data_IF_437600068704
#
_entry.id   IF_437600068704
#
_cell.length_a   1.000
_cell.length_b   1.000
_cell.length_c   1.000
_cell.angle_alpha   90.00
_cell.angle_beta   90.00
_cell.angle_gamma   90.00
#
_symmetry.space_group_name_H-M   'P 1'
#
loop_
_entity.id
_entity.type
_entity.pdbx_description
1 polymer ?
#
# COMPACT_ATOMS: atom_id res chain seq x y z
N UNK A 1 50.26 -4.05 9.95
CA UNK A 1 49.46 -3.78 8.73
C UNK A 1 48.71 -5.15 8.08
N UNK A 2 47.53 -5.42 8.74
CA UNK A 2 46.90 -6.63 7.97
C UNK A 2 45.34 -5.87 7.34
N UNK A 3 45.36 -5.36 5.86
CA UNK A 3 44.39 -4.38 5.44
C UNK A 3 43.30 -5.93 5.38
N UNK A 4 42.34 -5.69 6.31
CA UNK A 4 41.44 -6.43 5.23
C UNK A 4 40.70 -5.48 4.35
N UNK A 5 40.64 -5.73 3.46
CA UNK A 5 40.07 -5.29 1.85
C UNK A 5 38.55 -6.49 2.42
N UNK A 6 37.69 -5.79 3.15
CA UNK A 6 36.03 -5.78 2.67
C UNK A 6 36.04 -4.86 1.71
N UNK A 7 36.01 -5.16 0.20
CA UNK A 7 35.20 -4.42 -0.73
C UNK A 7 34.10 -3.62 -0.07
N UNK A 8 33.63 -2.78 -0.35
CA UNK A 8 32.86 -1.95 0.40
C UNK A 8 31.90 -2.22 -0.93
N UNK A 9 30.47 -3.22 -1.26
CA UNK A 9 29.90 -3.37 -2.09
C UNK A 9 28.64 -2.23 -1.55
N UNK A 10 27.76 -2.05 -2.80
CA UNK A 10 26.54 -1.11 -2.30
C UNK A 10 25.74 -2.34 -2.31
N UNK A 11 24.87 -2.52 -0.96
CA UNK A 11 23.61 -3.41 -1.00
C UNK A 11 22.68 -3.40 -1.73
N UNK A 12 21.96 -2.07 -2.13
CA UNK A 12 20.86 -2.49 -3.21
C UNK A 12 21.33 -2.80 -4.42
N UNK A 13 22.52 -2.34 -5.06
CA UNK A 13 22.97 -2.44 -6.22
C UNK A 13 23.00 -4.44 -6.33
N UNK A 14 23.87 -4.61 -5.52
CA UNK A 14 24.01 -5.96 -5.23
C UNK A 14 22.46 -6.76 -5.29
N UNK A 15 21.65 -6.76 -4.64
CA UNK A 15 20.61 -7.15 -4.32
C UNK A 15 19.72 -6.64 -5.82
N UNK A 16 19.93 -5.88 -6.45
CA UNK A 16 19.10 -5.77 -7.97
C UNK A 16 19.92 -6.47 -8.86
N UNK A 17 21.43 -6.97 -8.88
CA UNK A 17 21.91 -8.13 -9.95
C UNK A 17 21.24 -9.03 -9.85
N UNK A 18 21.40 -9.33 -8.13
CA UNK A 18 20.75 -11.18 -8.03
C UNK A 18 19.28 -11.05 -8.45
N UNK A 19 18.46 -10.35 -8.16
CA UNK A 19 17.42 -10.74 -8.42
C UNK A 19 16.80 -10.27 -10.14
N UNK A 20 17.59 -9.63 -10.33
CA UNK A 20 17.75 -9.58 -11.87
C UNK A 20 18.43 -10.68 -12.71
N UNK A 21 19.11 -11.44 -12.23
CA UNK A 21 19.59 -12.76 -12.85
C UNK A 21 18.55 -14.06 -12.55
N UNK A 22 17.64 -13.62 -11.61
CA UNK A 22 16.70 -14.91 -12.00
C UNK A 22 15.57 -14.98 -12.99
N UNK A 23 15.37 -13.52 -13.45
CA UNK A 23 14.49 -13.27 -14.57
C UNK A 23 15.35 -13.27 -16.14
N UNK A 24 14.31 -13.71 -16.98
CA UNK A 24 15.14 -13.72 -18.56
C UNK A 24 14.90 -12.37 -18.60
N UNK A 25 16.01 -11.50 -19.57
CA UNK A 25 15.61 -10.74 -20.08
C UNK A 25 15.77 -9.51 -18.94
N UNK A 26 15.78 -9.47 -17.94
CA UNK A 26 15.96 -8.47 -16.95
C UNK A 26 17.32 -7.68 -16.98
N UNK A 27 17.12 -6.08 -16.47
CA UNK A 27 18.30 -5.50 -16.88
C UNK A 27 17.95 -4.58 -14.90
N UNK A 28 19.21 -4.30 -14.48
CA UNK A 28 19.60 -3.71 -13.83
C UNK A 28 19.38 -1.96 -14.28
N UNK A 29 18.77 -0.72 -13.36
CA UNK A 29 18.71 0.63 -13.69
C UNK A 29 19.02 0.89 -12.90
N UNK A 30 19.36 2.12 -12.51
CA UNK A 30 19.30 3.41 -11.58
C UNK A 30 17.80 3.93 -12.16
N UNK A 31 17.26 4.29 -11.21
CA UNK A 31 16.30 5.40 -11.05
C UNK A 31 16.30 6.33 -9.96
N UNK A 32 16.04 7.75 -10.11
CA UNK A 32 15.63 8.51 -9.14
C UNK A 32 16.63 8.32 -7.90
N UNK A 33 17.97 8.04 -8.21
CA UNK A 33 18.71 7.44 -7.26
C UNK A 33 18.63 5.88 -6.48
N UNK A 34 17.41 5.38 -7.04
CA UNK A 34 17.11 4.04 -6.45
C UNK A 34 18.17 2.93 -7.43
N UNK A 35 18.24 1.55 -6.63
CA UNK A 35 18.37 0.46 -7.81
C UNK A 35 16.90 -0.10 -7.93
N UNK A 36 16.45 -0.24 -9.77
CA UNK A 36 15.25 -0.83 -10.23
C UNK A 36 15.49 -1.97 -11.21
N UNK A 37 15.17 -3.01 -11.11
CA UNK A 37 15.36 -3.97 -12.03
C UNK A 37 14.10 -3.90 -12.78
N UNK A 38 14.09 -3.91 -13.88
CA UNK A 38 13.25 -3.75 -14.96
C UNK A 38 12.70 -5.35 -15.87
N UNK A 39 12.12 -5.46 -15.44
CA UNK A 39 11.74 -7.58 -16.24
C UNK A 39 11.33 -7.01 -17.83
N UNK A 40 11.05 -6.49 -18.44
CA UNK A 40 11.14 -5.99 -19.75
C UNK A 40 9.88 -5.24 -20.06
N UNK A 41 9.50 -5.01 -21.45
CA UNK A 41 8.38 -4.15 -21.98
C UNK A 41 7.16 -4.13 -21.25
N UNK A 42 5.92 -3.60 -20.67
CA UNK A 42 4.53 -4.20 -20.07
C UNK A 42 4.85 -4.99 -18.98
N UNK A 43 5.68 -5.28 -18.22
CA UNK A 43 6.11 -6.06 -17.42
C UNK A 43 6.45 -5.05 -16.04
N UNK A 44 6.51 -5.30 -14.69
CA UNK A 44 6.23 -4.62 -13.44
C UNK A 44 8.00 -4.80 -13.34
N UNK A 45 8.47 -3.41 -12.79
CA UNK A 45 9.77 -2.91 -12.39
C UNK A 45 9.66 -3.61 -10.72
N UNK A 46 10.96 -3.34 -10.11
CA UNK A 46 11.52 -3.69 -9.15
C UNK A 46 12.35 -3.14 -8.60
N UNK A 47 12.33 -2.07 -7.50
CA UNK A 47 12.73 -1.04 -6.79
C UNK A 47 13.51 -2.15 -5.75
N UNK A 48 14.35 -2.31 -5.61
CA UNK A 48 15.56 -3.26 -4.23
C UNK A 48 15.87 -2.42 -3.72
N UNK A 49 15.61 -2.39 -2.38
CA UNK A 49 16.32 -1.90 -1.26
C UNK A 49 17.01 -3.03 0.03
N UNK A 50 17.60 -2.90 0.66
CA UNK A 50 18.40 -3.26 1.83
C UNK A 50 18.23 -2.53 2.98
N UNK A 51 16.95 -3.21 3.86
CA UNK A 51 16.59 -2.50 4.68
C UNK A 51 17.56 -2.59 6.12
N UNK A 52 17.89 -3.57 6.22
CA UNK A 52 18.76 -3.98 7.80
C UNK A 52 19.56 -5.16 7.23
N UNK A 53 21.09 -4.65 7.59
CA UNK A 53 22.38 -5.73 7.75
C UNK A 53 23.19 -5.84 8.81
N UNK A 54 22.90 -7.03 9.48
CA UNK A 54 23.65 -7.62 10.73
C UNK A 54 25.32 -7.33 10.51
N UNK A 55 26.16 -6.25 10.91
CA UNK A 55 27.47 -6.34 10.66
C UNK A 55 28.37 -7.54 11.21
N UNK A 56 27.77 -8.26 12.42
CA UNK A 56 28.25 -9.48 12.86
C UNK A 56 27.83 -10.80 12.64
N UNK A 57 28.26 -11.74 13.09
CA UNK A 57 27.53 -13.06 13.05
C UNK A 57 26.63 -13.29 14.43
N UNK A 58 25.62 -14.04 13.90
CA UNK A 58 25.19 -14.70 12.75
C UNK A 58 24.78 -13.73 11.69
N UNK A 59 25.47 -13.07 10.38
CA UNK A 59 25.23 -12.23 9.44
C UNK A 59 23.70 -12.75 9.30
N UNK A 60 22.95 -11.42 8.82
CA UNK A 60 21.86 -11.53 8.26
C UNK A 60 21.37 -9.83 7.41
N UNK A 61 20.85 -10.35 6.22
CA UNK A 61 19.80 -8.97 5.68
C UNK A 61 18.63 -9.35 5.85
N UNK A 62 17.56 -8.10 5.74
CA UNK A 62 16.17 -8.00 5.54
C UNK A 62 16.04 -6.95 4.16
N UNK A 63 15.36 -7.24 3.23
CA UNK A 63 15.08 -6.52 2.31
C UNK A 63 14.28 -6.12 2.29
N UNK A 64 13.48 -4.81 1.45
CA UNK A 64 12.48 -4.74 0.71
C UNK A 64 12.41 -4.33 -0.71
N UNK A 65 11.38 -4.89 -1.76
CA UNK A 65 11.49 -4.68 -2.73
C UNK A 65 9.96 -4.38 -3.20
N UNK A 66 9.91 -3.21 -4.18
CA UNK A 66 8.66 -2.46 -4.76
C UNK A 66 8.57 -2.75 -5.70
N UNK A 67 7.40 -3.96 -5.77
CA UNK A 67 6.90 -4.18 -7.39
C UNK A 67 5.80 -3.72 -7.98
N UNK A 68 6.49 -2.77 -8.69
CA UNK A 68 5.20 -1.69 -9.57
C UNK A 68 4.80 -1.63 -11.27
N UNK A 69 3.91 -1.21 -11.38
CA UNK A 69 3.49 -1.45 -12.97
C UNK A 69 3.25 -2.80 -14.14
N UNK A 70 2.83 -3.00 -15.22
CA UNK A 70 2.43 -4.09 -15.83
C UNK A 70 0.99 -4.11 -15.13
N UNK A 71 0.36 -5.76 -15.29
CA UNK A 71 -0.65 -6.31 -14.65
C UNK A 71 -1.30 -5.77 -12.91
N UNK A 72 0.03 -5.27 -12.13
CA UNK A 72 -0.14 -5.03 -10.61
C UNK A 72 -0.79 -3.76 -10.49
N UNK A 73 -0.33 -2.57 -11.63
CA UNK A 73 -0.97 -1.20 -11.80
C UNK A 73 -0.06 -0.41 -10.92
N UNK A 74 -0.15 0.73 -10.90
CA UNK A 74 1.09 2.19 -10.33
C UNK A 74 1.06 1.73 -9.25
N UNK A 75 -0.06 1.65 -7.93
CA UNK A 75 0.04 1.05 -6.45
C UNK A 75 0.86 0.30 -6.62
N UNK A 76 1.25 -1.32 -6.95
CA UNK A 76 2.20 -2.15 -7.05
C UNK A 76 2.25 -3.14 -5.24
N UNK A 77 3.17 -3.86 -4.91
CA UNK A 77 3.18 -4.10 -3.60
C UNK A 77 4.69 -4.48 -3.11
N UNK A 78 4.30 -4.29 -1.73
CA UNK A 78 5.57 -4.44 -1.29
C UNK A 78 5.68 -5.73 -0.84
N UNK A 79 7.13 -6.71 -0.82
CA UNK A 79 7.42 -7.88 -0.56
C UNK A 79 8.53 -8.01 0.30
N UNK A 80 8.79 -8.56 1.46
CA UNK A 80 9.91 -8.66 2.44
C UNK A 80 10.17 -10.12 2.15
N UNK A 81 11.89 -10.14 2.43
CA UNK A 81 12.75 -11.58 2.60
C UNK A 81 13.80 -11.19 3.47
N UNK A 82 14.15 -12.18 3.67
CA UNK A 82 15.59 -12.24 4.65
C UNK A 82 16.46 -13.08 4.13
N UNK A 83 17.68 -12.92 4.66
CA UNK A 83 18.86 -13.94 4.16
C UNK A 83 19.79 -13.74 5.21
N UNK A 84 20.51 -15.32 5.70
CA UNK A 84 21.42 -15.58 6.47
C UNK A 84 22.50 -16.42 5.76
N UNK A 85 23.72 -15.49 5.79
CA UNK A 85 25.14 -15.66 5.06
C UNK A 85 26.32 -16.23 5.79
N UNK A 86 27.15 -16.47 5.09
CA UNK A 86 28.79 -16.70 5.66
C UNK A 86 29.67 -15.00 6.00
N UNK A 87 28.65 -13.95 5.45
CA UNK A 87 29.15 -12.83 5.83
C UNK A 87 28.15 -11.64 5.18
N UNK A 88 28.20 -10.15 5.30
CA UNK A 88 27.09 -9.20 4.96
C UNK A 88 27.18 -9.42 3.66
N UNK A 89 27.27 -9.79 2.38
CA UNK A 89 27.44 -9.74 1.14
C UNK A 89 26.57 -10.91 0.78
N UNK A 90 27.10 -12.18 1.51
CA UNK A 90 26.57 -13.62 1.34
C UNK A 90 24.64 -13.74 1.95
N UNK A 91 24.51 -12.68 2.78
CA UNK A 91 23.37 -12.63 3.14
C UNK A 91 22.42 -11.70 2.33
N UNK A 92 23.14 -10.85 2.01
CA UNK A 92 22.02 -9.96 0.79
C UNK A 92 21.68 -10.99 -0.42
N UNK A 93 22.82 -11.70 -0.92
CA UNK A 93 22.53 -12.80 -2.07
C UNK A 93 21.52 -13.88 -1.60
N UNK A 94 21.80 -14.13 -0.40
CA UNK A 94 20.46 -15.22 0.20
C UNK A 94 19.71 -14.55 0.20
N UNK A 95 19.56 -13.48 0.78
CA UNK A 95 17.82 -12.41 0.88
C UNK A 95 17.25 -12.41 -0.68
N UNK A 96 18.00 -11.89 -1.54
CA UNK A 96 17.69 -11.51 -3.02
C UNK A 96 16.98 -13.07 -3.93
N UNK A 97 18.17 -14.17 -3.22
CA UNK A 97 17.61 -15.96 -3.85
C UNK A 97 16.39 -16.22 -3.22
N UNK A 98 16.04 -16.15 -1.74
CA UNK A 98 15.33 -16.57 -1.67
C UNK A 98 13.69 -16.33 -1.90
N UNK A 99 13.89 -14.83 -2.17
CA UNK A 99 12.62 -13.88 -2.90
C UNK A 99 12.27 -14.53 -4.27
N UNK A 100 13.36 -14.33 -4.75
CA UNK A 100 13.66 -14.27 -6.24
C UNK A 100 13.19 -15.92 -6.53
N UNK A 101 13.44 -17.01 -5.93
CA UNK A 101 13.32 -18.45 -6.64
C UNK A 101 11.75 -18.88 -5.64
N UNK A 102 11.34 -18.00 -4.45
CA UNK A 102 9.72 -18.65 -4.19
C UNK A 102 8.88 -17.70 -4.98
N UNK A 103 9.03 -16.71 -4.57
CA UNK A 103 7.87 -15.46 -5.55
C UNK A 103 8.18 -14.65 -6.65
N UNK A 104 9.31 -15.15 -7.30
CA UNK A 104 9.41 -14.74 -8.99
C UNK A 104 8.36 -15.54 -9.88
N UNK A 105 8.34 -16.65 -8.99
CA UNK A 105 7.65 -17.95 -10.36
C UNK A 105 5.76 -17.16 -9.67
N UNK A 106 5.71 -16.94 -8.62
CA UNK A 106 4.42 -16.42 -8.75
C UNK A 106 4.24 -14.90 -9.19
N UNK A 107 5.12 -14.41 -9.20
CA UNK A 107 4.76 -12.69 -9.90
C UNK A 107 4.52 -13.17 -11.50
N UNK A 108 5.45 -14.10 -12.37
CA UNK A 108 5.49 -14.72 -13.72
C UNK A 108 4.26 -14.97 -13.88
N UNK A 109 3.72 -16.18 -13.01
CA UNK A 109 3.04 -17.14 -13.58
C UNK A 109 1.36 -16.29 -13.62
N UNK A 110 1.22 -15.24 -12.73
CA UNK A 110 0.06 -14.70 -12.00
C UNK A 110 0.18 -13.34 -13.73
N UNK A 111 1.30 -13.13 -13.70
CA UNK A 111 1.09 -12.06 -14.88
C UNK A 111 1.03 -12.72 -16.45
N UNK A 112 0.71 -13.89 -16.14
CA UNK A 112 0.54 -14.65 -17.28
C UNK A 112 1.71 -14.76 -18.26
N UNK A 113 3.21 -14.99 -17.65
CA UNK A 113 4.40 -14.80 -18.35
C UNK A 113 5.36 -16.41 -18.05
N UNK A 114 4.59 -17.37 -17.44
CA UNK A 114 5.26 -18.45 -16.62
C UNK A 114 6.74 -19.03 -18.03
N UNK A 115 6.54 -18.34 -18.95
CA UNK A 115 7.40 -18.58 -20.14
C UNK A 115 9.14 -18.38 -19.10
N UNK A 116 9.01 -17.07 -18.72
CA UNK A 116 10.59 -16.25 -18.23
C UNK A 116 10.96 -16.80 -17.02
N UNK A 117 10.43 -18.30 -16.18
CA UNK A 117 10.39 -18.40 -14.69
C UNK A 117 11.87 -19.43 -15.00
N UNK A 118 13.07 -19.12 -14.62
CA UNK A 118 14.60 -19.40 -14.79
C UNK A 118 14.49 -20.68 -13.79
N UNK A 119 13.72 -20.57 -12.04
CA UNK A 119 13.63 -21.12 -11.25
C UNK A 119 13.25 -22.84 -11.95
N UNK A 120 14.35 -23.84 -11.35
CA UNK A 120 14.48 -25.28 -11.34
C UNK A 120 13.24 -26.03 -10.73
N UNK A 121 11.80 -26.16 -11.13
CA UNK A 121 10.93 -26.99 -10.67
C UNK A 121 9.62 -25.81 -9.71
N UNK A 122 9.23 -24.75 -10.23
CA UNK A 122 9.02 -23.54 -9.26
C UNK A 122 7.72 -24.00 -8.59
N UNK A 123 7.96 -24.60 -7.54
CA UNK A 123 6.51 -24.83 -6.97
C UNK A 123 5.87 -23.56 -6.33
N UNK A 124 4.22 -23.56 -7.11
CA UNK A 124 3.30 -22.43 -7.82
C UNK A 124 2.02 -23.47 -7.17
N UNK A 125 1.38 -23.33 -6.14
CA UNK A 125 -0.48 -23.51 -6.43
C UNK A 125 -1.37 -22.31 -6.86
N UNK A 126 -1.99 -22.68 -7.94
CA UNK A 126 -2.69 -22.05 -8.07
C UNK A 126 -4.69 -22.42 -7.75
N UNK A 127 -5.39 -21.52 -7.27
CA UNK A 127 -7.03 -21.66 -7.13
C UNK A 127 -7.98 -20.39 -7.19
N UNK A 128 -9.35 -21.27 -7.19
CA UNK A 128 -10.16 -19.78 -7.24
C UNK A 128 -10.32 -19.71 -5.57
N UNK A 129 -10.77 -18.19 -5.27
CA UNK A 129 -11.12 -17.89 -3.81
C UNK A 129 -12.54 -17.13 -4.09
N UNK A 130 -13.46 -16.87 -3.49
CA UNK A 130 -14.04 -15.58 -3.40
C UNK A 130 -13.82 -14.50 -2.06
N UNK A 131 -13.11 -13.43 -2.63
CA UNK A 131 -13.51 -12.28 -1.66
C UNK A 131 -14.21 -11.39 -1.86
N UNK A 132 -15.20 -11.28 -0.82
CA UNK A 132 -16.58 -11.28 -0.74
C UNK A 132 -17.37 -10.74 -1.86
N UNK A 133 -17.86 -10.33 -3.03
CA UNK A 133 -18.85 -11.26 -3.84
C UNK A 133 -18.24 -11.28 -5.12
N UNK A 134 -17.14 -11.30 -5.26
CA UNK A 134 -16.05 -11.23 -6.42
C UNK A 134 -15.17 -12.49 -6.49
N UNK A 135 -14.86 -13.29 -7.54
CA UNK A 135 -13.97 -13.96 -7.82
C UNK A 135 -12.73 -13.86 -8.02
N UNK A 136 -11.40 -14.61 -7.57
CA UNK A 136 -10.30 -14.36 -8.24
C UNK A 136 -9.54 -15.80 -8.21
N UNK A 137 -8.66 -15.67 -9.28
CA UNK A 137 -7.90 -16.79 -9.26
C UNK A 137 -6.19 -16.41 -8.39
N UNK A 138 -6.23 -17.02 -7.35
CA UNK A 138 -5.01 -17.02 -6.66
C UNK A 138 -3.88 -17.99 -7.06
N UNK A 139 -2.62 -17.21 -7.01
CA UNK A 139 -1.61 -17.67 -7.33
C UNK A 139 -0.60 -17.38 -6.35
N UNK A 140 0.06 -18.65 -5.89
CA UNK A 140 0.87 -18.77 -4.50
C UNK A 140 2.07 -19.66 -4.55
N UNK A 141 3.04 -18.81 -3.82
CA UNK A 141 4.03 -19.63 -3.24
C UNK A 141 4.42 -19.47 -1.81
N UNK A 142 5.35 -20.39 -1.03
CA UNK A 142 5.42 -20.49 0.03
C UNK A 142 6.90 -20.32 0.37
N UNK A 143 7.78 -19.44 1.20
CA UNK A 143 9.11 -19.66 2.08
C UNK A 143 9.43 -19.89 3.43
N UNK A 144 9.41 -21.17 4.30
CA UNK A 144 9.46 -21.57 5.05
C UNK A 144 10.84 -21.62 5.77
N UNK A 145 10.88 -21.36 6.87
CA UNK A 145 12.21 -20.72 7.49
C UNK A 145 11.94 -21.49 8.74
N UNK A 146 12.54 -21.63 10.00
CA UNK A 146 12.93 -22.35 11.54
C UNK A 146 14.34 -21.64 12.05
N UNK A 147 13.99 -21.31 13.30
CA UNK A 147 15.47 -20.43 14.38
C UNK A 147 15.41 -21.69 15.62
N UNK A 148 16.10 -22.71 15.69
CA UNK A 148 16.41 -23.63 16.98
C UNK A 148 15.55 -24.38 16.90
N UNK A 149 14.79 -25.35 16.08
CA UNK A 149 14.29 -26.22 15.65
C UNK A 149 14.36 -26.84 14.04
N UNK A 150 14.37 -28.08 13.95
CA UNK A 150 14.27 -28.63 12.53
C UNK A 150 13.46 -27.71 11.54
N UNK A 151 13.14 -28.32 10.34
CA UNK A 151 12.76 -28.30 9.22
C UNK A 151 11.21 -29.36 9.37
N UNK A 152 11.58 -30.43 9.98
CA UNK A 152 10.52 -31.44 9.95
C UNK A 152 9.04 -30.54 10.82
N UNK A 153 9.40 -29.62 11.91
CA UNK A 153 8.45 -29.30 13.04
C UNK A 153 7.58 -27.82 11.98
N UNK A 154 8.11 -27.62 10.98
CA UNK A 154 7.96 -26.30 10.33
C UNK A 154 6.74 -27.02 9.83
N UNK A 155 7.38 -28.08 8.70
CA UNK A 155 6.54 -28.92 8.05
C UNK A 155 5.17 -29.63 8.41
N UNK A 156 5.68 -29.75 10.35
CA UNK A 156 4.30 -30.68 11.25
C UNK A 156 3.21 -29.19 11.05
N UNK A 157 3.95 -27.87 11.33
CA UNK A 157 2.98 -27.10 11.72
C UNK A 157 2.04 -26.44 10.01
N UNK A 158 2.96 -26.67 8.86
CA UNK A 158 2.34 -26.46 7.55
C UNK A 158 1.01 -27.46 7.88
N UNK A 159 1.39 -28.95 7.90
CA UNK A 159 0.46 -29.57 7.46
C UNK A 159 -0.96 -29.57 8.63
N UNK A 160 -0.44 -29.24 10.08
CA UNK A 160 -1.62 -28.63 10.86
C UNK A 160 -2.68 -27.45 10.84
N UNK A 161 -1.71 -27.01 10.01
CA UNK A 161 -2.65 -25.65 9.46
C UNK A 161 -3.28 -25.69 8.17
N UNK A 162 -3.13 -26.74 7.42
CA UNK A 162 -3.89 -26.92 6.34
C UNK A 162 -3.23 -27.06 5.40
N UNK A 163 -1.89 -27.28 4.59
CA UNK A 163 -0.97 -27.56 4.41
C UNK A 163 -0.20 -26.45 3.19
N UNK A 164 -0.01 -26.24 2.08
CA UNK A 164 0.88 -25.33 1.04
C UNK A 164 0.45 -24.10 1.37
N UNK A 165 -0.76 -23.86 0.96
CA UNK A 165 -1.51 -22.18 0.66
C UNK A 165 -2.45 -21.77 2.53
N UNK A 166 -1.96 -22.37 3.52
CA UNK A 166 -2.78 -22.28 4.87
C UNK A 166 -2.91 -20.96 5.07
N UNK A 167 -1.96 -20.28 4.82
CA UNK A 167 -2.21 -18.75 5.36
C UNK A 167 -3.16 -17.80 5.02
N UNK A 168 -2.87 -17.74 3.19
CA UNK A 168 -3.40 -17.17 2.20
C UNK A 168 -5.09 -17.55 2.20
N UNK A 169 -5.32 -18.95 2.36
CA UNK A 169 -6.84 -19.76 2.50
C UNK A 169 -7.42 -18.93 4.12
N UNK A 170 -6.65 -19.20 5.11
CA UNK A 170 -7.39 -18.34 6.41
C UNK A 170 -7.55 -16.84 6.61
N UNK A 171 -6.67 -16.28 5.49
CA UNK A 171 -6.95 -14.63 5.55
C UNK A 171 -8.08 -14.25 4.74
N UNK A 172 -8.09 -14.78 3.29
CA UNK A 172 -9.25 -14.93 2.64
C UNK A 172 -10.51 -15.27 3.04
N UNK A 173 -11.06 -16.44 3.38
CA UNK A 173 -11.73 -17.40 4.37
C UNK A 173 -12.09 -16.06 5.15
N UNK A 174 -11.56 -14.83 6.18
CA UNK A 174 -11.96 -14.47 6.94
C UNK A 174 -13.29 -13.88 6.98
N UNK A 175 -12.78 -13.11 5.34
CA UNK A 175 -14.22 -11.64 5.47
C UNK A 175 -13.10 -10.56 5.22
N UNK A 176 -11.34 -10.55 5.95
CA UNK A 176 -10.62 -9.58 6.44
C UNK A 176 -9.96 -8.56 5.35
N UNK A 177 -10.11 -9.19 3.57
CA UNK A 177 -9.46 -8.72 2.40
C UNK A 177 -10.95 -7.98 1.93
N UNK A 178 -10.58 -7.21 1.26
CA UNK A 178 -11.79 -6.53 0.70
C UNK A 178 -11.28 -6.82 -0.57
N UNK A 179 -13.19 -6.49 -1.27
CA UNK A 179 -12.22 -6.87 -3.12
C UNK A 179 -11.98 -5.58 -3.96
N UNK A 180 -11.31 -5.49 -4.65
CA UNK A 180 -10.90 -4.66 -5.01
C UNK A 180 -12.17 -4.27 -6.26
N UNK A 181 -12.11 -3.06 -7.10
CA UNK A 181 -12.49 -2.25 -7.65
C UNK A 181 -11.75 -2.40 -9.00
N UNK A 182 -10.67 -2.45 -9.25
CA UNK A 182 -9.80 -2.53 -10.54
C UNK A 182 -9.75 -3.76 -10.94
N UNK A 183 -9.46 -3.94 -12.19
CA UNK A 183 -8.90 -5.06 -13.17
C UNK A 183 -7.27 -5.64 -12.86
N UNK A 184 -6.41 -4.26 -11.83
CA UNK A 184 -5.62 -4.80 -11.42
C UNK A 184 -5.40 -5.97 -10.54
N UNK A 185 -4.26 -6.75 -10.53
CA UNK A 185 -3.65 -7.61 -9.71
C UNK A 185 -3.54 -7.16 -8.66
N UNK A 186 -3.53 -8.16 -8.03
CA UNK A 186 -3.35 -7.49 -5.58
C UNK A 186 -2.85 -8.62 -5.18
N UNK A 187 -1.67 -8.19 -4.64
CA UNK A 187 -0.61 -8.45 -3.98
C UNK A 187 -1.37 -8.60 -2.11
N UNK A 188 -1.11 -10.21 -2.08
CA UNK A 188 -1.05 -10.31 -0.69
C UNK A 188 -0.04 -10.91 0.27
N UNK A 189 0.50 -10.48 1.14
CA UNK A 189 1.56 -11.53 1.90
C UNK A 189 1.27 -11.74 3.06
N UNK A 190 1.52 -13.40 3.93
CA UNK A 190 0.87 -13.80 4.73
C UNK A 190 2.36 -14.19 5.45
N UNK A 191 2.88 -13.63 6.90
CA UNK A 191 3.91 -14.20 7.49
C UNK A 191 3.15 -14.79 9.34
N UNK A 192 3.35 -15.90 9.40
CA UNK A 192 3.12 -16.25 10.66
C UNK A 192 4.24 -16.96 11.41
N UNK A 193 4.45 -16.99 12.57
CA UNK A 193 5.81 -17.05 13.13
C UNK A 193 5.35 -17.25 14.67
N UNK A 194 5.55 -18.73 15.44
CA UNK A 194 4.98 -18.91 16.53
C UNK A 194 6.18 -19.94 16.97
N UNK A 195 6.50 -20.03 18.25
CA UNK A 195 7.46 -20.12 19.21
C UNK A 195 7.05 -19.64 20.84
N UNK A 196 8.36 -19.55 21.75
CA UNK A 196 7.87 -19.21 23.22
C UNK A 196 7.22 -17.72 23.07
N UNK A 197 7.55 -16.98 21.74
CA UNK A 197 6.58 -15.95 21.02
C UNK A 197 6.28 -15.98 20.06
N UNK A 198 4.82 -15.08 19.63
CA UNK A 198 4.67 -15.43 18.42
C UNK A 198 4.41 -14.30 17.72
N UNK A 199 4.61 -13.77 16.40
CA UNK A 199 4.65 -12.40 15.10
C UNK A 199 3.47 -12.90 14.56
N UNK A 200 3.00 -11.97 13.37
CA UNK A 200 2.65 -12.03 12.56
C UNK A 200 2.34 -10.90 11.53
N UNK A 201 2.30 -11.24 10.24
CA UNK A 201 2.48 -9.65 9.30
C UNK A 201 1.77 -10.06 8.42
N UNK A 202 0.64 -9.14 7.88
CA UNK A 202 -0.30 -9.30 7.07
C UNK A 202 0.00 -8.18 5.80
N UNK A 203 0.38 -8.11 4.12
CA UNK A 203 0.66 -6.96 3.70
C UNK A 203 -0.22 -6.58 2.52
N UNK A 204 -0.64 -5.93 2.41
CA UNK A 204 -1.82 -5.98 0.81
C UNK A 204 -1.87 -4.92 0.44
N UNK A 205 -1.27 -5.10 -1.00
CA UNK A 205 -0.52 -4.04 -1.40
C UNK A 205 0.94 -3.79 -1.32
N UNK A 206 0.72 -2.31 -1.13
CA UNK A 206 2.36 -1.71 -0.48
C UNK A 206 2.41 -1.61 0.97
N UNK A 207 1.51 -2.26 1.32
CA UNK A 207 1.44 -1.93 2.94
C UNK A 207 0.74 -2.84 3.89
N UNK A 208 1.05 -3.14 5.39
CA UNK A 208 0.58 -3.43 6.25
C UNK A 208 -0.85 -3.79 6.46
N UNK A 209 -1.78 -4.88 6.14
CA UNK A 209 -3.10 -4.91 6.47
C UNK A 209 -3.59 -5.39 8.56
N UNK A 210 -3.62 -4.59 8.83
CA UNK A 210 -3.35 -5.40 10.33
C UNK A 210 -5.03 -5.90 10.45
N UNK A 211 -6.17 -5.51 9.86
CA UNK A 211 -7.59 -6.44 9.80
C UNK A 211 -6.97 -8.34 9.53
N UNK A 212 -5.93 -8.12 8.62
CA UNK A 212 -6.00 -9.46 8.36
C UNK A 212 -4.97 -9.95 9.19
N UNK A 213 -3.94 -9.34 9.46
CA UNK A 213 -2.68 -9.60 10.35
C UNK A 213 -3.19 -10.10 11.87
N UNK A 214 -4.57 -9.69 12.48
CA UNK A 214 -5.23 -10.28 13.46
C UNK A 214 -5.42 -11.76 13.35
N UNK A 215 -5.96 -12.09 12.54
CA UNK A 215 -6.12 -13.95 12.05
C UNK A 215 -5.35 -14.74 12.18
N UNK A 216 -4.07 -14.10 11.04
CA UNK A 216 -2.37 -14.93 11.21
C UNK A 216 -2.15 -15.03 13.20
N UNK A 217 -2.23 -13.80 13.69
CA UNK A 217 -2.01 -13.74 15.27
C UNK A 217 -2.77 -14.63 16.18
N UNK A 218 -4.08 -14.36 15.44
CA UNK A 218 -4.94 -15.54 16.59
C UNK A 218 -4.29 -17.28 16.29
N UNK A 219 -3.98 -17.41 14.90
CA UNK A 219 -3.14 -18.47 14.27
C UNK A 219 -2.67 -18.97 15.24
N UNK A 220 -1.10 -17.99 14.94
CA UNK A 220 0.18 -18.60 15.81
C UNK A 220 -0.21 -18.42 17.43
N UNK A 221 -0.85 -17.67 17.76
CA UNK A 221 -1.45 -18.07 19.51
C UNK A 221 -1.26 -19.43 19.70
N UNK A 222 -2.46 -19.89 19.23
CA UNK A 222 -3.11 -21.43 19.08
C UNK A 222 -1.90 -22.64 18.81
N UNK A 223 -0.94 -22.08 18.35
CA UNK A 223 0.08 -22.86 18.41
C UNK A 223 1.40 -22.37 18.42
N UNK A 224 1.14 -21.85 19.94
CA UNK A 224 2.39 -20.95 20.56
C UNK A 224 2.98 -22.55 21.81
N UNK A 225 4.25 -21.91 21.70
CA UNK A 225 4.85 -23.02 22.63
C UNK A 225 6.18 -23.27 22.03
N UNK A 226 7.05 -24.45 23.15
CA UNK A 226 8.04 -24.83 21.95
C UNK A 226 9.56 -24.40 22.26
N UNK A 227 10.91 -25.03 21.70
CA UNK A 227 12.27 -24.52 22.36
C UNK A 227 12.54 -22.89 21.41
N UNK A 228 11.91 -23.34 19.88
CA UNK A 228 12.79 -22.46 19.06
C UNK A 228 11.13 -22.06 18.35
N UNK A 229 11.19 -21.50 17.10
CA UNK A 229 11.08 -20.49 16.17
C UNK A 229 10.09 -21.33 14.70
N UNK A 230 8.96 -21.13 14.31
CA UNK A 230 8.42 -21.93 13.42
C UNK A 230 8.00 -20.82 12.28
N UNK A 231 8.72 -20.33 11.44
CA UNK A 231 8.05 -19.08 10.46
C UNK A 231 7.75 -19.60 9.35
N UNK A 232 6.69 -19.39 8.56
CA UNK A 232 5.73 -19.50 7.84
C UNK A 232 5.72 -18.51 6.61
N UNK A 233 6.13 -17.87 5.27
CA UNK A 233 5.37 -17.02 4.72
C UNK A 233 4.72 -17.71 3.40
N UNK A 234 3.69 -16.65 3.06
CA UNK A 234 3.16 -17.00 2.02
C UNK A 234 3.19 -15.61 1.14
N UNK A 235 3.52 -15.67 -0.51
CA UNK A 235 2.90 -14.71 -1.12
C UNK A 235 1.82 -14.78 -2.05
N UNK A 236 1.18 -14.25 -2.55
CA UNK A 236 -0.14 -14.84 -3.54
C UNK A 236 -0.23 -13.27 -4.21
N UNK A 237 -0.60 -13.56 -5.13
CA UNK A 237 -1.35 -12.54 -6.47
C UNK A 237 -2.46 -13.07 -6.61
N UNK A 238 -3.45 -12.10 -6.42
CA UNK A 238 -5.03 -11.95 -6.71
C UNK A 238 -5.51 -11.81 -8.04
N UNK A 239 -5.61 -12.39 -9.11
CA UNK A 239 -6.36 -12.07 -10.23
C UNK A 239 -7.78 -11.92 -10.21
N UNK A 240 -8.35 -10.98 -10.81
CA UNK A 240 -9.63 -10.76 -10.68
C UNK A 240 -10.35 -11.24 -11.95
N UNK A 241 -11.28 -12.42 -11.39
CA UNK A 241 -11.98 -12.92 -12.89
C UNK A 241 -13.49 -13.09 -12.94
N UNK A 242 -13.91 -11.74 -12.33
CA UNK A 242 -15.23 -10.86 -13.05
C UNK A 242 -15.06 -9.47 -12.51
N UNK A 243 -16.17 -8.55 -13.17
CA UNK A 243 -15.78 -7.47 -12.87
C UNK A 243 -16.05 -7.03 -11.12
N UNK A 244 -15.90 -5.70 -11.22
CA UNK A 244 -16.27 -5.13 -9.07
C UNK A 244 -17.46 -5.29 -8.78
N UNK A 245 -17.90 -5.84 -8.07
CA UNK A 245 -19.56 -5.98 -7.79
C UNK A 245 -19.90 -4.82 -7.12
N UNK A 246 -21.39 -4.44 -7.51
CA UNK A 246 -22.02 -3.17 -7.56
C UNK A 246 -21.52 -2.50 -6.08
N UNK A 247 -21.05 -1.83 -5.84
CA UNK A 247 -21.07 -0.70 -4.41
C UNK A 247 -22.44 -0.99 -3.76
N UNK A 248 -22.28 -1.67 -3.09
CA UNK A 248 -23.54 -0.98 -1.60
C UNK A 248 -22.77 -0.11 -0.11
N UNK A 249 -23.77 0.98 0.38
CA UNK A 249 -23.50 1.20 1.10
C UNK A 249 -22.90 0.41 2.48
N UNK A 250 -23.34 -0.86 2.84
CA UNK A 250 -23.19 -1.55 3.52
C UNK A 250 -21.85 -2.59 3.32
N UNK A 251 -21.73 -2.99 2.02
CA UNK A 251 -20.09 -3.35 1.73
C UNK A 251 -18.94 -2.16 1.76
N UNK A 252 -19.60 -0.84 1.58
CA UNK A 252 -18.77 0.08 1.50
C UNK A 252 -18.09 0.65 2.56
N UNK A 253 -19.01 0.85 3.71
CA UNK A 253 -18.60 0.61 5.24
C UNK A 253 -18.06 -0.28 5.12
N UNK A 254 -18.29 -1.51 5.12
CA UNK A 254 -17.46 -2.60 5.98
C UNK A 254 -15.77 -2.84 5.64
N UNK A 255 -15.75 -2.19 4.33
CA UNK A 255 -13.87 -2.26 3.63
C UNK A 255 -13.75 -0.76 4.36
N UNK A 256 -14.43 0.36 4.72
CA UNK A 256 -14.04 1.52 5.63
C UNK A 256 -13.51 0.91 7.10
N UNK A 257 -14.35 0.11 7.51
CA UNK A 257 -13.95 -0.09 8.85
C UNK A 257 -12.51 -1.09 8.82
N UNK A 258 -12.92 -1.92 7.87
CA UNK A 258 -11.13 -2.13 7.76
C UNK A 258 -9.64 -1.63 7.76
N UNK A 259 -10.01 -0.35 6.43
CA UNK A 259 -9.06 0.33 6.34
C UNK A 259 -9.14 1.56 7.79
N UNK A 260 -9.86 1.63 8.29
CA UNK A 260 -9.60 2.20 9.75
C UNK A 260 -9.05 1.77 11.11
N UNK A 261 -8.64 0.42 10.83
CA UNK A 261 -7.37 -0.56 11.44
C UNK A 261 -5.69 0.26 11.07
N UNK A 262 -5.69 1.03 10.15
CA UNK A 262 -4.79 1.70 9.42
C UNK A 262 -4.47 2.76 9.99
N UNK A 263 -5.07 3.14 11.00
CA UNK A 263 -5.43 4.65 11.33
C UNK A 263 -4.08 5.13 11.97
N UNK A 264 -3.05 4.14 12.68
CA UNK A 264 -1.96 4.18 13.38
C UNK A 264 -0.65 4.76 12.15
N UNK A 265 -0.91 4.08 11.11
CA UNK A 265 0.39 4.51 10.04
C UNK A 265 -0.38 6.07 9.06
N UNK A 266 0.72 6.55 9.54
CA UNK A 266 0.42 8.17 8.97
C UNK A 266 0.81 7.80 7.58
N UNK A 267 0.86 7.04 6.81
CA UNK A 267 1.38 7.13 5.41
C UNK A 267 -0.06 6.48 4.25
N UNK A 268 -0.99 5.43 5.70
CA UNK A 268 -1.99 5.24 5.17
C UNK A 268 -2.91 6.20 4.69
N UNK A 269 -4.15 6.14 3.98
CA UNK A 269 -5.12 7.12 3.90
C UNK A 269 -6.13 6.74 5.28
N UNK A 270 -6.17 5.90 6.07
CA UNK A 270 -6.98 6.34 7.32
C UNK A 270 -6.15 7.10 7.94
N UNK A 271 -4.61 6.52 8.11
CA UNK A 271 -3.83 7.75 9.19
C UNK A 271 -3.85 9.27 8.63
N UNK A 272 -4.60 9.42 8.15
CA UNK A 272 -4.41 11.02 7.69
C UNK A 272 -5.29 11.74 7.93
N UNK A 273 -5.18 12.97 8.06
CA UNK A 273 -6.38 14.08 8.45
C UNK A 273 -7.60 13.88 8.23
N UNK A 274 -7.91 13.84 7.06
CA UNK A 274 -9.48 13.91 6.41
C UNK A 274 -10.27 12.49 6.75
N UNK A 275 -9.08 11.48 6.88
CA UNK A 275 -9.62 10.14 7.42
C UNK A 275 -9.97 10.34 8.56
N UNK A 276 -8.96 10.53 9.40
CA UNK A 276 -9.09 10.68 11.24
C UNK A 276 -10.28 11.53 11.31
N UNK A 277 -10.56 12.69 10.48
CA UNK A 277 -12.09 13.74 11.05
C UNK A 277 -13.21 12.94 11.25
N UNK A 278 -13.71 11.85 9.86
CA UNK A 278 -14.98 11.12 9.60
C UNK A 278 -14.65 9.92 10.00
N UNK A 279 -13.69 9.48 10.65
CA UNK A 279 -13.44 8.42 10.96
C UNK A 279 -13.51 6.84 10.33
N UNK A 280 -13.07 6.78 8.93
CA UNK A 280 -13.86 5.98 7.99
C UNK A 280 -15.34 5.71 7.79
N UNK A 281 -16.58 6.74 8.24
CA UNK A 281 -17.66 6.29 8.41
C UNK A 281 -18.38 7.25 6.83
N UNK A 282 -19.02 6.72 6.28
CA UNK A 282 -19.61 7.25 5.33
C UNK A 282 -21.32 7.43 6.13
N UNK A 283 -21.75 9.19 5.95
CA UNK A 283 -22.45 10.21 6.02
C UNK A 283 -24.17 9.26 5.90
N UNK A 284 -25.40 10.21 6.33
CA UNK A 284 -26.46 9.54 5.71
C UNK A 284 -26.50 9.77 3.85
N UNK A 285 -27.46 8.88 3.70
CA UNK A 285 -28.05 9.44 2.21
C UNK A 285 -28.42 10.51 2.45
N UNK A 286 -28.27 11.53 1.48
CA UNK A 286 -28.82 12.88 1.32
C UNK A 286 -30.32 13.20 0.47
N UNK A 287 -30.41 11.63 -0.46
CA UNK A 287 -31.77 11.78 -1.48
C UNK A 287 -31.33 12.36 -2.54
N UNK A 288 -31.91 11.76 -3.80
CA UNK A 288 -32.31 12.40 -4.62
C UNK A 288 -31.95 14.06 -5.31
N UNK A 289 -30.79 14.45 -5.60
CA UNK A 289 -30.87 15.98 -6.32
C UNK A 289 -30.83 15.90 -7.59
N UNK A 290 -31.50 17.09 -8.48
CA UNK A 290 -31.83 17.02 -9.60
C UNK A 290 -30.90 17.70 -10.47
N UNK A 291 -30.59 17.63 -11.72
CA UNK A 291 -29.63 17.82 -12.65
C UNK A 291 -28.51 17.38 -12.11
N UNK A 292 -27.94 16.48 -11.04
CA UNK A 292 -26.53 16.12 -10.82
C UNK A 292 -26.53 14.73 -12.03
N UNK A 293 -25.32 13.84 -12.34
CA UNK A 293 -25.20 12.69 -13.56
C UNK A 293 -25.88 11.98 -12.56
N UNK A 294 -26.24 10.62 -13.66
CA UNK A 294 -27.23 9.56 -12.66
C UNK A 294 -25.98 8.88 -11.38
N UNK A 295 -24.91 8.62 -11.96
CA UNK A 295 -24.19 8.07 -11.38
C UNK A 295 -23.90 9.14 -9.19
N UNK A 296 -23.49 9.76 -9.64
CA UNK A 296 -23.36 11.01 -8.47
C UNK A 296 -24.92 11.00 -7.53
N UNK A 297 -26.06 11.30 -8.23
CA UNK A 297 -27.34 11.11 -7.96
C UNK A 297 -27.72 10.25 -7.09
N UNK A 298 -27.24 8.64 -7.94
CA UNK A 298 -27.71 7.38 -7.41
C UNK A 298 -26.53 7.00 -6.30
N UNK A 299 -25.34 7.55 -5.97
CA UNK A 299 -24.64 7.68 -4.71
C UNK A 299 -24.97 8.33 -3.84
N UNK A 300 -25.38 9.30 -3.94
CA UNK A 300 -25.85 10.04 -2.71
C UNK A 300 -27.11 9.79 -2.01
N UNK A 301 -28.34 9.27 -2.61
CA UNK A 301 -29.71 9.15 -2.59
C UNK A 301 -29.51 7.62 -1.70
N UNK A 302 -28.37 6.56 -1.98
CA UNK A 302 -28.19 5.34 -1.45
C UNK A 302 -27.03 5.38 -0.93
N UNK A 303 -25.85 5.47 -1.27
CA UNK A 303 -24.68 5.38 -0.79
C UNK A 303 -24.51 6.62 0.67
N UNK A 304 -24.12 7.19 0.06
CA UNK A 304 -23.63 8.56 1.21
C UNK A 304 -23.57 10.19 0.94
N UNK A 305 -24.17 10.57 1.05
CA UNK A 305 -24.53 12.42 1.19
C UNK A 305 -22.97 13.05 1.58
N UNK A 306 -21.93 12.56 2.61
CA UNK A 306 -20.88 13.09 3.19
C UNK A 306 -20.21 12.10 3.87
N UNK A 307 -18.83 12.64 3.98
CA UNK A 307 -17.80 11.50 4.86
C UNK A 307 -16.83 10.90 3.97
N UNK A 308 -16.83 9.14 4.41
CA UNK A 308 -15.43 8.91 3.78
C UNK A 308 -15.31 8.95 2.55
N UNK A 309 -14.20 9.32 1.93
CA UNK A 309 -14.24 9.93 0.94
C UNK A 309 -12.78 10.38 0.23
N UNK A 310 -12.49 10.51 -1.16
CA UNK A 310 -10.55 10.91 -0.74
C UNK A 310 -10.40 12.52 -0.59
N UNK A 311 -9.21 12.54 -0.18
CA UNK A 311 -8.68 14.01 0.59
C UNK A 311 -9.13 14.00 1.98
N UNK A 312 -9.67 15.27 2.04
CA UNK A 312 -10.60 15.75 3.14
C UNK A 312 -12.28 14.57 3.40
N UNK A 313 -12.82 13.95 2.92
CA UNK A 313 -13.69 13.05 2.99
C UNK A 313 -14.81 14.23 1.53
N UNK A 314 -15.72 13.48 1.57
CA UNK A 314 -16.93 13.77 0.46
C UNK A 314 -17.99 14.83 1.67
N UNK A 315 -17.81 15.99 0.69
CA UNK A 315 -18.44 17.15 1.10
C UNK A 315 -19.16 18.07 -0.58
N UNK A 316 -19.81 16.94 -0.92
CA UNK A 316 -20.63 17.52 -2.11
C UNK A 316 -21.32 18.89 -2.28
N UNK A 317 -21.04 19.75 -3.13
CA UNK A 317 -22.23 20.97 -3.14
C UNK A 317 -21.83 21.74 -4.16
N UNK A 318 -23.25 22.74 -4.65
CA UNK A 318 -23.18 23.25 -6.06
C UNK A 318 -22.00 24.14 -5.74
N UNK A 319 -21.00 24.46 -7.01
CA UNK A 319 -20.41 25.11 -6.81
C UNK A 319 -20.66 26.64 -7.91
N UNK A 320 -21.11 25.86 -9.26
CA UNK A 320 -21.74 26.85 -9.75
C UNK A 320 -22.35 26.48 -10.49
N UNK A 321 -23.12 26.82 -12.09
CA UNK A 321 -24.12 26.36 -13.19
C UNK A 321 -23.85 24.95 -13.85
N UNK A 322 -22.48 24.94 -13.31
CA UNK A 322 -21.35 24.01 -14.19
C UNK A 322 -20.38 22.80 -14.11
N UNK A 323 -20.26 23.50 -12.39
CA UNK A 323 -19.69 22.63 -11.57
C UNK A 323 -19.86 22.21 -10.08
N UNK A 324 -19.41 20.96 -9.53
CA UNK A 324 -20.10 20.81 -8.44
C UNK A 324 -19.07 20.47 -7.57
N UNK A 325 -18.79 21.01 -6.42
CA UNK A 325 -17.70 20.47 -6.09
C UNK A 325 -17.80 19.02 -5.17
N UNK A 326 -16.89 18.02 -5.14
CA UNK A 326 -17.12 17.05 -4.37
C UNK A 326 -16.45 16.69 -3.15
N UNK A 327 -15.20 16.99 -2.88
CA UNK A 327 -14.34 17.01 -1.85
C UNK A 327 -13.51 17.87 -1.84
N UNK A 328 -12.32 17.99 -0.70
CA UNK A 328 -11.47 19.48 -0.79
C UNK A 328 -10.43 18.22 -0.55
N UNK A 329 -9.06 18.69 -1.53
CA UNK A 329 -7.87 17.63 -1.64
C UNK A 329 -7.07 18.12 -0.97
N UNK A 330 -6.66 19.44 -0.30
CA UNK A 330 -5.90 20.09 0.39
C UNK A 330 -5.32 21.05 -0.08
N UNK A 331 -5.09 22.57 0.61
CA UNK A 331 -4.26 23.49 -0.35
C UNK A 331 -4.88 24.02 -1.09
N UNK A 332 -6.09 24.83 -1.00
CA UNK A 332 -6.98 24.76 -2.07
C UNK A 332 -7.05 24.20 -2.91
N UNK A 333 -6.71 23.05 -3.20
CA UNK A 333 -7.07 22.09 -4.32
C UNK A 333 -8.22 21.45 -3.80
N UNK A 334 -9.03 21.05 -4.85
CA UNK A 334 -10.42 20.56 -4.69
C UNK A 334 -10.92 19.91 -5.94
N UNK A 335 -11.50 18.32 -5.95
CA UNK A 335 -12.58 17.57 -6.70
C UNK A 335 -13.93 18.23 -7.17
N UNK A 336 -13.70 18.17 -8.70
CA UNK A 336 -14.90 19.18 -8.76
C UNK A 336 -15.62 18.18 -10.22
N UNK A 337 -16.92 18.21 -9.82
CA UNK A 337 -17.51 17.31 -11.19
C UNK A 337 -18.35 18.47 -12.33
N UNK A 338 -18.06 17.96 -13.45
CA UNK A 338 -18.55 18.42 -14.50
C UNK A 338 -19.70 18.27 -14.98
N UNK A 339 -21.17 19.16 -14.28
CA UNK A 339 -22.02 19.03 -14.50
C UNK A 339 -22.88 18.50 -16.22
N UNK A 340 -21.89 19.15 -17.28
CA UNK A 340 -22.79 18.91 -18.41
C UNK A 340 -22.32 17.29 -18.87
N UNK A 341 -20.99 16.79 -18.58
CA UNK A 341 -20.69 15.24 -19.13
C UNK A 341 -20.63 14.25 -17.77
N UNK A 342 -20.34 14.73 -16.93
CA UNK A 342 -20.27 14.65 -15.37
C UNK A 342 -18.97 14.11 -15.37
N UNK A 343 -17.74 14.19 -15.73
CA UNK A 343 -16.28 13.94 -15.68
C UNK A 343 -16.04 14.73 -14.29
N UNK A 344 -15.11 14.35 -13.35
CA UNK A 344 -14.23 14.17 -12.42
C UNK A 344 -12.52 15.31 -13.19
N UNK A 345 -12.78 16.44 -12.67
CA UNK A 345 -11.55 17.25 -12.90
C UNK A 345 -10.99 17.46 -10.94
N UNK A 346 -9.46 17.44 -11.17
CA UNK A 346 -9.06 18.31 -10.16
C UNK A 346 -8.44 19.96 -10.57
N UNK A 347 -9.35 20.79 -9.41
CA UNK A 347 -8.87 21.73 -9.57
C UNK A 347 -7.86 22.27 -8.73
N UNK A 348 -6.57 22.42 -9.06
CA UNK A 348 -5.36 23.20 -8.38
C UNK A 348 -4.94 24.05 -8.71
N UNK A 349 -6.07 25.29 -9.05
CA UNK A 349 -5.22 26.49 -9.74
C UNK A 349 -4.45 27.57 -8.69
N UNK A 350 -5.44 27.23 -7.30
CA UNK A 350 -4.99 27.81 -5.84
C UNK A 350 -3.28 27.48 -5.64
N UNK A 351 -3.01 26.49 -6.02
CA UNK A 351 -1.33 25.60 -5.42
C UNK A 351 -0.82 25.27 -6.98
N UNK A 352 -1.10 25.12 -8.33
CA UNK A 352 0.05 24.79 -9.11
C UNK A 352 -0.68 25.39 -10.74
N UNK A 353 -1.36 25.96 -10.57
CA UNK A 353 -1.89 26.90 -11.49
C UNK A 353 -2.99 25.34 -12.39
N UNK A 354 -3.07 24.66 -12.05
CA UNK A 354 -3.58 22.91 -12.66
C UNK A 354 -4.96 22.89 -12.50
N UNK A 355 -5.75 22.52 -13.73
CA UNK A 355 -6.84 22.25 -13.77
C UNK A 355 -7.12 21.25 -15.05
N UNK A 356 -7.09 19.44 -14.07
CA UNK A 356 -6.91 18.41 -15.12
C UNK A 356 -8.21 17.18 -14.73
N UNK A 357 -8.11 16.75 -15.93
CA UNK A 357 -9.19 15.89 -15.91
C UNK A 357 -9.00 14.31 -15.14
N UNK A 358 -9.22 13.94 -13.96
CA UNK A 358 -8.70 12.87 -13.62
C UNK A 358 -9.44 11.47 -13.35
N UNK A 359 -10.64 11.61 -13.75
CA UNK A 359 -12.11 10.49 -13.81
C UNK A 359 -13.00 10.63 -14.88
N UNK A 360 -13.59 9.72 -15.95
CA UNK A 360 -14.49 9.74 -16.57
C UNK A 360 -15.56 9.79 -15.63
N UNK A 361 -16.00 9.42 -14.72
CA UNK A 361 -17.09 9.62 -13.77
C UNK A 361 -16.88 9.97 -12.21
N UNK A 362 -18.14 10.21 -11.21
CA UNK A 362 -17.87 9.89 -10.08
C UNK A 362 -17.58 8.86 -9.74
N UNK A 363 -18.27 7.88 -9.80
CA UNK A 363 -17.94 6.22 -9.70
C UNK A 363 -16.22 5.95 -9.85
N UNK A 364 -15.87 6.26 -10.69
CA UNK A 364 -14.64 5.77 -11.34
C UNK A 364 -13.72 6.27 -10.26
N UNK A 365 -14.22 7.86 -9.79
CA UNK A 365 -13.15 8.88 -9.24
C UNK A 365 -13.04 7.73 -7.72
N UNK A 366 -13.90 8.03 -7.11
CA UNK A 366 -14.20 7.28 -6.02
C UNK A 366 -13.84 5.81 -5.67
N UNK A 367 -14.05 4.95 -6.97
CA UNK A 367 -13.24 3.72 -6.69
C UNK A 367 -11.94 3.60 -6.82
N UNK A 368 -11.23 4.02 -7.50
CA UNK A 368 -10.02 4.45 -8.08
C UNK A 368 -9.14 4.94 -6.06
N UNK A 369 -9.75 5.47 -5.96
CA UNK A 369 -9.12 6.37 -4.27
C UNK A 369 -9.86 5.20 -3.26
N UNK A 370 -10.82 4.11 -3.39
CA UNK A 370 -11.09 3.01 -2.61
C UNK A 370 -9.80 2.06 -2.80
N UNK A 371 -9.36 1.75 -3.96
CA UNK A 371 -8.44 1.03 -4.36
C UNK A 371 -7.56 1.39 -3.86
N UNK A 372 -6.59 2.68 -4.35
CA UNK A 372 -5.89 2.91 -4.00
C UNK A 372 -5.80 3.14 -2.25
N UNK A 373 -6.64 3.12 -1.38
CA UNK A 373 -6.59 3.09 0.29
C UNK A 373 -6.63 1.53 0.48
N UNK A 374 -7.07 0.79 -0.10
CA UNK A 374 -7.06 -1.02 0.44
C UNK A 374 -5.71 -1.41 -0.05
N UNK A 375 -4.51 -0.75 -1.27
CA UNK A 375 -3.63 -1.33 -2.03
C UNK A 375 -2.77 -0.74 -1.37
N UNK A 376 -2.88 0.37 0.11
CA UNK A 376 -1.76 1.03 0.92
C UNK A 376 -1.01 2.01 -0.32
N UNK A 377 -1.69 2.51 -1.11
CA UNK A 377 -1.15 3.79 -1.91
C UNK A 377 -0.86 5.05 -1.47
N UNK A 378 -1.19 5.39 -0.36
CA UNK A 378 -0.75 6.27 -0.08
C UNK A 378 -2.18 7.90 -0.18
N UNK A 379 -2.14 8.87 0.29
CA UNK A 379 -3.08 9.96 -0.26
C UNK A 379 -3.23 9.48 -1.50
N UNK A 380 -4.48 9.84 -1.93
CA UNK A 380 -5.19 10.05 -3.07
C UNK A 380 -4.99 11.33 -3.58
N UNK A 381 -3.79 12.42 -3.30
CA UNK A 381 -4.18 13.90 -3.85
C UNK A 381 -3.82 13.86 -5.74
N UNK A 382 -2.79 12.68 -6.02
CA UNK A 382 -2.00 13.01 -7.40
C UNK A 382 -2.35 14.54 -7.71
N UNK A 383 -1.45 15.36 -7.09
CA UNK A 383 -0.05 16.14 -7.63
C UNK A 383 1.00 16.43 -6.58
N UNK A 384 1.80 17.58 -7.70
CA UNK A 384 3.43 16.92 -7.25
C UNK A 384 3.52 18.45 -6.43
N UNK A 385 3.17 18.20 -4.71
CA UNK A 385 3.16 19.58 -4.17
C UNK A 385 4.60 19.96 -4.01
N UNK A 386 5.76 19.41 -3.99
CA UNK A 386 7.03 19.68 -3.83
C UNK A 386 7.09 20.87 -5.05
N UNK A 387 6.17 21.23 -6.18
CA UNK A 387 6.24 21.94 -6.93
C UNK A 387 5.67 23.51 -6.66
N UNK A 388 4.83 23.06 -5.13
CA UNK A 388 4.03 24.55 -4.96
C UNK A 388 4.78 25.52 -3.74
N UNK A 389 4.50 26.47 -4.09
CA UNK A 389 5.23 27.53 -3.82
C UNK A 389 5.17 27.75 -1.98
N UNK A 390 4.42 27.54 -1.31
CA UNK A 390 3.40 27.53 -0.28
C UNK A 390 4.81 26.26 0.45
N UNK A 391 4.98 25.24 -0.42
CA UNK A 391 6.04 24.03 0.04
C UNK A 391 7.34 24.64 -0.16
N UNK A 392 7.70 25.25 -1.18
CA UNK A 392 9.39 25.59 -0.86
C UNK A 392 9.58 26.95 -0.04
N UNK A 393 8.30 27.66 0.54
CA UNK A 393 9.14 28.47 1.49
C UNK A 393 9.21 28.20 2.72
N UNK A 394 7.82 26.47 2.91
CA UNK A 394 8.26 25.85 3.96
C UNK A 394 9.54 25.25 4.11
N UNK A 395 9.92 25.01 2.86
CA UNK A 395 11.34 24.41 3.56
C UNK A 395 12.43 24.88 3.38
N UNK A 396 12.03 26.23 2.83
CA UNK A 396 13.35 27.52 2.82
C UNK A 396 13.37 27.60 4.72
N UNK A 397 11.93 27.59 5.52
CA UNK A 397 12.16 27.88 6.40
C UNK A 397 12.62 27.23 7.56
N UNK A 398 12.37 25.99 7.11
CA UNK A 398 13.11 24.82 7.60
C UNK A 398 14.71 25.13 8.08
N UNK A 399 15.17 25.02 6.71
CA UNK A 399 16.40 25.12 6.22
C UNK A 399 17.19 26.29 6.92
N UNK A 400 16.32 27.65 7.04
CA UNK A 400 16.99 28.66 7.51
C UNK A 400 16.88 29.24 8.95
N UNK A 401 15.62 29.06 9.69
CA UNK A 401 15.18 29.00 10.75
C UNK A 401 15.32 28.37 11.62
N UNK A 402 15.73 26.88 11.34
CA UNK A 402 15.59 25.37 11.93
C UNK A 402 13.92 25.06 12.58
N UNK A 403 14.17 23.87 12.41
CA UNK A 403 12.59 23.21 12.27
C UNK A 403 11.75 23.17 13.61
N UNK A 404 12.13 23.78 14.51
CA UNK A 404 11.46 23.95 15.99
C UNK A 404 10.85 25.59 15.97
N UNK A 405 11.06 26.02 15.09
CA UNK A 405 10.25 27.88 14.91
C UNK A 405 9.31 27.76 13.77
N UNK A 406 9.45 26.18 12.64
CA UNK A 406 8.44 26.63 11.88
C UNK A 406 6.90 26.21 12.16
N UNK A 407 6.38 25.66 13.34
CA UNK A 407 5.07 26.23 13.60
C UNK A 407 4.74 27.87 14.05
N UNK A 408 5.66 28.51 14.48
CA UNK A 408 5.56 30.09 14.47
C UNK A 408 5.92 30.66 13.37
N UNK A 409 6.36 29.98 12.10
CA UNK A 409 6.57 31.05 11.18
C UNK A 409 5.72 30.69 9.76
N UNK A 410 5.25 29.32 9.60
CA UNK A 410 4.41 29.22 8.63
C UNK A 410 2.98 29.51 9.06
N UNK A 411 2.25 30.15 7.41
CA UNK A 411 0.59 30.36 7.69
C UNK A 411 0.32 28.95 7.43
N UNK A 412 -0.69 28.85 8.68
CA UNK A 412 -1.75 27.72 8.97
C UNK A 412 -2.40 27.97 7.25
N UNK A 413 -2.45 26.60 6.39
CA UNK A 413 -3.52 26.36 5.33
C UNK A 413 -4.66 26.12 6.39
N UNK A 414 -5.40 26.84 6.19
CA UNK A 414 -6.96 26.53 6.81
C UNK A 414 -7.91 25.67 5.93
N UNK A 415 -7.75 24.30 5.90
CA UNK A 415 -8.61 23.28 5.20
C UNK A 415 -9.88 23.78 6.47
N UNK A 416 -11.06 23.81 5.88
CA UNK A 416 -11.97 23.80 6.79
C UNK A 416 -13.21 21.96 6.53
N UNK A 417 -13.71 21.83 7.43
CA UNK A 417 -15.23 20.62 7.81
C UNK A 417 -16.47 21.25 6.85
N UNK A 418 -17.08 20.12 6.46
CA UNK A 418 -18.16 20.41 6.14
C UNK A 418 -19.19 21.53 6.88
N UNK A 419 -18.54 21.26 8.42
CA UNK A 419 -19.62 22.25 9.37
C UNK A 419 -18.67 23.95 9.33
N UNK A 420 -17.48 24.55 8.73
CA UNK A 420 -16.67 25.16 8.76
C UNK A 420 -15.76 25.45 9.81
N UNK A 421 -15.41 24.24 10.43
CA UNK A 421 -14.23 24.60 11.27
C UNK A 421 -12.73 24.07 10.92
N UNK A 422 -11.99 24.88 11.39
CA UNK A 422 -10.59 24.39 10.56
C UNK A 422 -10.26 23.26 10.83
N UNK A 423 -9.92 22.54 9.96
CA UNK A 423 -8.76 21.23 9.84
C UNK A 423 -7.54 21.44 9.73
N UNK A 424 -6.71 20.72 10.44
CA UNK A 424 -4.90 21.25 10.22
C UNK A 424 -4.04 21.13 9.49
N UNK A 425 -2.90 20.81 9.25
CA UNK A 425 -2.38 21.14 7.79
C UNK A 425 -2.77 20.41 6.63
N UNK A 426 -2.87 20.65 5.99
CA UNK A 426 -3.02 19.93 4.68
C UNK A 426 -2.55 18.48 4.50
N UNK A 427 -2.48 17.31 3.66
CA UNK A 427 -1.81 16.13 3.25
C UNK A 427 -0.49 16.46 3.12
N UNK A 428 0.23 16.87 2.07
CA UNK A 428 1.34 17.70 1.42
C UNK A 428 2.29 18.67 2.72
N UNK A 429 1.39 19.01 3.56
CA UNK A 429 2.24 19.61 5.17
C UNK A 429 2.37 18.83 5.75
N UNK A 430 1.67 18.02 6.08
CA UNK A 430 2.12 16.76 6.93
C UNK A 430 3.21 15.76 6.60
N UNK A 431 3.27 16.00 5.67
CA UNK A 431 4.32 14.96 4.77
C UNK A 431 5.89 15.66 5.14
N UNK A 432 5.50 17.08 4.47
CA UNK A 432 6.68 17.97 4.72
C UNK A 432 7.34 18.04 5.60
N UNK A 433 6.47 18.34 6.77
CA UNK A 433 7.05 18.39 8.33
C UNK A 433 7.51 17.03 8.99
N UNK A 434 6.76 15.86 8.15
CA UNK A 434 7.58 14.49 8.73
C UNK A 434 8.70 14.73 8.20
N UNK A 435 9.32 15.00 7.09
CA UNK A 435 10.33 14.81 6.57
C UNK A 435 11.51 15.63 6.80
N UNK A 436 11.10 16.65 7.23
CA UNK A 436 12.07 17.88 8.50
C UNK A 436 11.78 17.05 9.95
N UNK A 437 11.31 16.36 10.54
CA UNK A 437 10.96 15.83 11.99
C UNK A 437 10.66 16.43 12.69
N UNK A 438 9.43 17.10 12.37
CA UNK A 438 8.30 17.86 13.18
C UNK A 438 7.66 16.51 13.58
N UNK A 439 7.36 16.39 14.61
CA UNK A 439 6.07 15.43 15.00
C UNK A 439 4.95 15.78 15.12
N UNK A 440 4.04 15.31 14.13
CA UNK A 440 2.82 15.60 14.02
C UNK A 440 1.45 15.83 15.13
N UNK A 441 1.79 15.67 16.35
CA UNK A 441 1.58 16.15 17.35
C UNK A 441 0.94 17.54 17.80
N UNK A 442 1.85 18.13 16.92
CA UNK A 442 2.25 19.81 16.74
C UNK A 442 0.94 20.23 15.96
N UNK A 443 0.32 19.27 15.32
CA UNK A 443 -0.75 19.86 14.21
C UNK A 443 -2.47 19.41 15.23
N UNK A 444 -2.06 19.24 16.74
CA UNK A 444 -3.02 18.81 17.72
C UNK A 444 -4.63 19.33 17.66
N UNK A 445 -5.00 20.30 16.61
CA UNK A 445 -5.84 21.36 16.88
C UNK A 445 -5.27 22.66 17.23
N UNK A 446 -4.27 23.49 17.52
CA UNK A 446 -3.68 24.66 17.88
C UNK A 446 -5.58 25.45 17.31
N UNK A 447 -5.99 26.12 19.00
CA UNK A 447 -7.24 27.39 18.40
C UNK A 447 -7.35 28.00 17.43
#
# INVERSE_FOLDING_TARGET
MSGNDQQSFEPDHLLAEVIASHFHGARVVEADGAQVVELGEGMPSIQCVVDDMRPDPPYGAFIFLEVKGGRLGETGALVTASGYGPGAQGSVVTAGCNWACAFGPVLLTAIGRPDLIRTQDPEVEQFEARVGARRYRVTVSRLDRSMGVGMEEVEGLRRALGGYSALTRAVLESGTVPATRSDDLVALGCFLGTGRSTTSETKLGMGDWPAAAAVLEALARRHAGGSGMRMLREWAVLEPLEPAPVLTRDSLQHTLNMLRACADNPRSEAGWCGARHHGMRLGAPGGVVPGLPGDMSWFLGTIAASGAGPGYGLAPRPLSDRWWQLADAGCGARWVLKLADGTVWLDSVACDDGFQLVAPGFLAWYEAWLDNAVRQGGPFGRWEYRVDSVYKLLVNAAQEKGVDRLPETVTRVRTHSPEGKPIGPCHACEETYARYGVPPTVFVTAP
#
